data_IF_871825865498
#
_entry.id   IF_871825865498
#
_cell.length_a   1.000
_cell.length_b   1.000
_cell.length_c   1.000
_cell.angle_alpha   90.00
_cell.angle_beta   90.00
_cell.angle_gamma   90.00
#
_symmetry.space_group_name_H-M   'P 1'
#
loop_
_entity.id
_entity.type
_entity.pdbx_description
1 polymer ?
#
# COMPACT_ATOMS: atom_id res chain seq x y z
N UNK A 1 6.55 8.26 -9.87
CA UNK A 1 5.66 7.07 -8.81
C UNK A 1 5.15 8.59 -7.98
N UNK A 2 4.05 8.06 -7.29
CA UNK A 2 3.45 9.30 -6.39
C UNK A 2 3.07 8.54 -5.18
N UNK A 3 3.53 9.35 -3.94
CA UNK A 3 2.97 9.03 -2.62
C UNK A 3 1.57 9.20 -2.54
N UNK A 4 0.61 7.99 -1.83
CA UNK A 4 -0.32 8.13 -1.89
C UNK A 4 -0.75 8.77 -0.45
N UNK A 5 -2.02 9.37 -0.23
CA UNK A 5 -2.30 10.41 1.34
C UNK A 5 -3.56 9.31 1.32
N UNK A 6 -4.52 9.07 0.89
CA UNK A 6 -5.91 8.82 0.92
C UNK A 6 -5.80 6.76 0.36
N UNK A 7 -6.52 6.19 1.19
CA UNK A 7 -6.25 4.42 0.40
C UNK A 7 -7.71 4.49 0.42
N UNK A 8 -7.61 4.18 -1.28
CA UNK A 8 -8.30 3.92 -2.99
C UNK A 8 -9.25 2.45 -2.32
N UNK A 9 -10.92 2.45 -2.81
CA UNK A 9 -11.44 1.21 -2.91
C UNK A 9 -10.64 0.21 -3.30
N UNK A 10 -10.12 0.96 -4.85
CA UNK A 10 -9.30 -0.10 -5.37
C UNK A 10 -7.99 -1.27 -4.69
N UNK A 11 -7.73 -0.38 -4.27
CA UNK A 11 -6.41 -1.04 -3.54
C UNK A 11 -6.80 -1.93 -2.25
N UNK A 12 -7.70 -1.79 -1.53
CA UNK A 12 -8.27 -2.79 -1.11
C UNK A 12 -9.03 -4.06 -1.63
N UNK A 13 -9.34 -3.64 -2.43
CA UNK A 13 -10.02 -5.09 -3.41
C UNK A 13 -9.09 -5.56 -3.91
N UNK A 14 -8.18 -5.14 -4.02
CA UNK A 14 -6.57 -6.11 -4.60
C UNK A 14 -6.23 -6.70 -3.92
N UNK A 15 -5.30 -5.98 -2.69
CA UNK A 15 -5.23 -6.57 -1.55
C UNK A 15 -6.00 -7.67 -0.81
N UNK A 16 -7.24 -7.79 -0.86
CA UNK A 16 -7.80 -8.79 -0.49
C UNK A 16 -7.84 -9.93 -1.06
N UNK A 17 -7.56 -9.83 -2.52
CA UNK A 17 -7.17 -10.90 -3.40
C UNK A 17 -5.64 -11.66 -2.83
N UNK A 18 -4.92 -10.81 -2.62
CA UNK A 18 -3.56 -10.98 -2.29
C UNK A 18 -3.16 -11.67 -0.94
N UNK A 19 -4.04 -10.69 0.47
CA UNK A 19 -3.49 -11.08 1.57
C UNK A 19 -4.94 -11.29 2.24
N UNK A 20 -4.67 -12.10 3.54
CA UNK A 20 -5.87 -12.40 4.30
C UNK A 20 -6.66 -11.03 4.55
N UNK A 21 -7.93 -10.91 4.24
CA UNK A 21 -8.80 -9.73 4.20
C UNK A 21 -9.62 -9.14 5.32
N UNK A 22 -9.03 -10.11 6.82
CA UNK A 22 -8.86 -9.52 8.01
C UNK A 22 -7.81 -8.71 8.50
N UNK A 23 -6.58 -8.64 7.53
CA UNK A 23 -5.18 -7.95 7.51
C UNK A 23 -5.37 -6.89 7.13
N UNK A 24 -6.02 -6.77 5.77
CA UNK A 24 -5.82 -5.38 4.75
C UNK A 24 -5.92 -4.17 5.22
N UNK A 25 -6.94 -3.90 5.69
CA UNK A 25 -7.58 -2.74 7.07
C UNK A 25 -5.94 -2.09 7.35
N UNK A 26 -5.56 -2.98 8.71
CA UNK A 26 -4.82 -2.81 9.35
C UNK A 26 -3.06 -2.72 8.70
N UNK A 27 -3.20 -3.58 7.65
CA UNK A 27 -2.15 -3.09 7.04
C UNK A 27 -1.50 -2.26 5.92
N UNK A 28 -2.86 -1.38 5.31
CA UNK A 28 -2.86 -0.60 4.46
C UNK A 28 -2.76 0.73 5.56
N UNK A 29 -3.84 0.97 6.26
CA UNK A 29 -3.61 2.22 7.81
C UNK A 29 -1.74 2.44 7.97
N UNK A 30 -1.31 1.20 7.81
CA UNK A 30 0.29 1.75 8.17
C UNK A 30 1.12 2.54 7.35
N UNK A 31 0.67 2.19 6.00
CA UNK A 31 1.27 3.02 5.31
C UNK A 31 0.47 4.52 4.65
N UNK A 32 -0.51 4.62 5.61
CA UNK A 32 -0.48 6.16 5.68
C UNK A 32 -0.71 6.96 7.23
N UNK A 33 -0.30 6.14 8.32
CA UNK A 33 0.28 6.70 9.28
C UNK A 33 1.49 6.84 9.34
N UNK A 34 1.94 6.43 9.00
CA UNK A 34 3.64 5.85 9.17
C UNK A 34 4.66 6.54 8.14
N UNK A 35 5.70 7.47 8.43
CA UNK A 35 6.65 7.97 7.54
C UNK A 35 7.63 7.00 7.16
N UNK A 36 7.65 5.96 7.30
CA UNK A 36 8.83 5.29 6.74
C UNK A 36 8.53 4.00 6.26
N UNK A 37 7.22 4.19 6.23
CA UNK A 37 6.26 3.47 4.88
C UNK A 37 6.19 4.11 3.95
N UNK A 38 6.09 3.16 2.32
CA UNK A 38 5.95 3.91 1.19
C UNK A 38 5.37 2.74 0.30
N UNK A 39 3.33 3.26 -0.30
CA UNK A 39 2.92 2.16 -1.29
C UNK A 39 3.24 2.54 -2.55
N UNK A 40 3.69 1.54 -2.98
CA UNK A 40 3.68 1.86 -4.87
C UNK A 40 2.63 1.36 -5.46
N UNK A 41 2.24 1.95 -6.26
CA UNK A 41 0.99 1.51 -7.00
C UNK A 41 1.29 1.48 -8.27
N UNK A 42 0.74 0.60 -9.42
CA UNK A 42 1.27 0.23 -10.58
C UNK A 42 -0.06 0.13 -11.21
N UNK A 43 -0.32 0.94 -12.26
CA UNK A 43 -1.74 1.08 -13.28
C UNK A 43 -1.36 0.85 -14.69
N UNK A 44 -2.55 -0.03 -15.00
CA UNK A 44 -1.90 -0.38 -16.43
C UNK A 44 -3.66 0.75 -17.41
N UNK A 45 -3.05 2.10 -17.81
CA UNK A 45 -4.10 2.69 -18.39
C UNK A 45 -4.99 3.62 -16.81
N UNK A 46 -5.87 3.15 -16.56
CA UNK A 46 -6.56 3.55 -15.48
C UNK A 46 -6.56 2.53 -14.71
N UNK A 47 -6.80 1.26 -14.52
CA UNK A 47 -6.67 0.03 -13.75
C UNK A 47 -5.63 0.04 -12.80
N UNK A 48 -5.97 -0.47 -11.64
CA UNK A 48 -4.93 -0.32 -10.88
C UNK A 48 -4.53 -1.98 -10.94
N UNK A 49 -3.23 -2.69 -11.24
CA UNK A 49 -2.49 -3.80 -11.76
C UNK A 49 -2.59 -4.47 -10.55
N UNK A 50 -1.72 -3.53 -9.74
CA UNK A 50 -0.49 -3.97 -8.54
C UNK A 50 0.19 -3.07 -7.78
N UNK A 51 0.20 -3.17 -6.91
CA UNK A 51 0.90 -2.66 -5.42
C UNK A 51 2.01 -3.65 -4.62
N UNK A 52 2.86 -2.38 -3.96
CA UNK A 52 3.84 -2.83 -3.67
C UNK A 52 4.19 -2.40 -2.27
N UNK A 53 4.41 -2.41 -0.91
CA UNK A 53 4.86 -1.70 -0.19
C UNK A 53 5.85 -2.17 0.82
N UNK A 54 6.65 -1.01 0.77
CA UNK A 54 7.81 -1.16 1.35
C UNK A 54 8.18 -0.52 2.92
N UNK A 55 8.81 -1.08 3.81
CA UNK A 55 9.25 -0.53 5.16
C UNK A 55 10.56 0.17 4.93
N UNK A 56 10.95 1.05 5.10
CA UNK A 56 12.60 1.78 5.13
C UNK A 56 13.00 1.56 6.51
N UNK A 57 13.84 0.94 6.79
CA UNK A 57 14.49 0.42 7.96
C UNK A 57 15.77 1.47 8.10
N UNK A 58 15.26 2.82 9.60
CA UNK A 58 16.22 3.76 9.37
C UNK A 58 17.84 2.70 10.36
N UNK A 59 18.85 2.56 9.11
CA UNK A 59 20.03 2.04 9.74
C UNK A 59 20.77 2.63 10.78
N UNK A 60 20.14 2.68 12.42
CA UNK A 60 20.80 3.22 13.28
C UNK A 60 22.88 2.52 13.37
N UNK A 61 23.20 3.21 12.25
CA UNK A 61 24.91 2.86 12.56
C UNK A 61 24.96 4.30 13.85
#
# INVERSE_FOLDING_TARGET
>A
MQKMTVIAKEIKELLSQATAKNKVDDELKKYLDYNDRILYLQCDKTILVGCIGIQLLENNR
#
